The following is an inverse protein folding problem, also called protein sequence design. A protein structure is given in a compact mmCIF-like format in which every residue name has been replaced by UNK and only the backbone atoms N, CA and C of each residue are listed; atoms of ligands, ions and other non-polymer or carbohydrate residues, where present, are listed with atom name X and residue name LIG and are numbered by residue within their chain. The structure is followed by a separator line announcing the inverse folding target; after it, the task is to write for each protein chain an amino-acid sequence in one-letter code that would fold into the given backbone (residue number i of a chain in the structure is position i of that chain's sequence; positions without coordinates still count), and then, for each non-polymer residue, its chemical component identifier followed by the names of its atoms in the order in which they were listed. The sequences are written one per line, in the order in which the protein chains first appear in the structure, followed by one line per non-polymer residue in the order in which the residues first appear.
data_IF_104237102782
#
_entry.id   IF_104237102782
#
_cell.length_a   1.000
_cell.length_b   1.000
_cell.length_c   1.000
_cell.angle_alpha   90.00
_cell.angle_beta   90.00
_cell.angle_gamma   90.00
#
_symmetry.space_group_name_H-M   'P 1'
#
loop_
_entity.id
_entity.type
_entity.pdbx_description
1 polymer ?
#
# COMPACT_ATOMS: atom_id res chain seq x y z
N UNK A 1 -6.66 12.21 -6.26
CA UNK A 1 -6.81 11.05 -6.27
C UNK A 1 -6.92 10.77 -7.83
N UNK A 2 -6.61 9.49 -8.66
CA UNK A 2 -7.30 8.80 -9.37
C UNK A 2 -7.73 7.77 -9.29
N UNK A 3 -8.70 7.27 -10.42
CA UNK A 3 -9.38 6.26 -9.79
C UNK A 3 -8.25 4.64 -10.01
N UNK A 4 -9.01 4.08 -8.98
CA UNK A 4 -8.65 2.81 -8.55
C UNK A 4 -9.80 1.85 -8.59
N UNK A 5 -9.10 0.50 -9.44
CA UNK A 5 -10.36 -0.12 -10.02
C UNK A 5 -10.80 -1.10 -8.30
N UNK A 6 -10.09 -0.85 -7.46
CA UNK A 6 -10.56 -1.66 -6.25
C UNK A 6 -11.33 -1.15 -5.36
N UNK A 7 -12.02 -0.05 -5.84
CA UNK A 7 -13.28 0.29 -6.06
C UNK A 7 -14.53 -0.73 -6.51
N UNK A 8 -14.28 -1.78 -7.15
CA UNK A 8 -15.37 -2.45 -7.76
C UNK A 8 -15.76 -3.44 -6.88
N UNK A 9 -14.49 -4.18 -6.35
CA UNK A 9 -14.01 -4.97 -5.01
C UNK A 9 -14.95 -4.49 -3.71
N UNK A 10 -15.04 -3.22 -3.02
CA UNK A 10 -15.99 -2.65 -2.41
C UNK A 10 -17.07 -2.15 -2.92
N UNK A 11 -17.46 -2.54 -3.70
CA UNK A 11 -18.87 -2.42 -4.42
C UNK A 11 -19.73 -3.68 -3.54
N UNK A 12 -19.29 -4.80 -3.65
CA UNK A 12 -19.55 -6.34 -3.76
C UNK A 12 -19.65 -7.17 -2.08
N UNK A 13 -17.96 -6.14 -1.49
CA UNK A 13 -17.64 -6.94 -0.25
C UNK A 13 -17.32 -5.88 0.71
N UNK A 14 -18.14 -6.29 1.24
CA UNK A 14 -16.64 -4.98 3.02
C UNK A 14 -15.35 -5.75 2.77
N UNK A 15 -14.52 -4.47 2.66
CA UNK A 15 -13.44 -4.40 2.78
C UNK A 15 -12.25 -3.40 2.77
N UNK A 16 -11.22 -3.21 3.18
CA UNK A 16 -10.08 -2.21 3.38
C UNK A 16 -9.65 -2.01 2.22
N UNK A 17 -8.99 -0.46 1.31
CA UNK A 17 -7.51 -0.64 1.03
C UNK A 17 -6.74 0.90 1.64
N UNK A 18 -5.79 0.42 1.93
CA UNK A 18 -4.75 1.25 2.37
C UNK A 18 -3.52 1.30 1.40
N UNK A 19 -2.90 2.69 2.01
CA UNK A 19 -2.14 3.47 1.72
C UNK A 19 -0.82 2.68 2.70
N UNK A 20 0.73 2.49 1.89
CA UNK A 20 1.69 1.93 2.44
C UNK A 20 2.46 3.31 2.22
N UNK A 21 2.80 4.34 2.88
CA UNK A 21 3.84 5.33 2.60
C UNK A 21 5.35 5.01 1.99
N UNK A 22 6.09 5.18 0.82
CA UNK A 22 7.66 4.98 0.37
C UNK A 22 7.96 6.28 0.62
N UNK A 23 7.44 7.38 1.37
CA UNK A 23 7.65 9.08 0.71
C UNK A 23 9.22 8.90 2.08
N UNK A 24 10.31 9.08 1.23
CA UNK A 24 11.46 9.40 1.92
C UNK A 24 12.20 10.64 1.23
N UNK A 25 12.06 11.85 1.18
CA UNK A 25 12.82 13.34 1.27
C UNK A 25 14.40 12.82 1.10
N UNK A 26 15.19 12.25 2.14
CA UNK A 26 16.23 12.11 1.99
C UNK A 26 16.74 11.18 1.42
N UNK A 27 15.81 10.05 1.01
CA UNK A 27 16.16 8.78 -0.58
C UNK A 27 15.80 9.70 -1.72
N UNK A 28 15.25 10.74 -1.67
CA UNK A 28 14.64 10.99 -2.71
C UNK A 28 13.50 10.19 -3.66
N UNK A 29 12.52 9.55 -2.93
CA UNK A 29 11.60 8.30 -2.81
C UNK A 29 10.08 9.18 -2.89
N UNK A 30 9.68 10.76 -2.61
CA UNK A 30 9.07 11.85 -2.41
C UNK A 30 8.43 11.83 -3.62
N UNK A 31 9.08 11.08 -4.90
CA UNK A 31 8.66 11.82 -6.17
C UNK A 31 6.90 10.93 -6.20
N UNK A 32 6.11 11.57 -6.93
CA UNK A 32 5.08 11.29 -6.78
C UNK A 32 4.60 10.27 -8.06
N UNK A 33 3.46 9.05 -7.76
CA UNK A 33 3.28 8.21 -8.78
C UNK A 33 2.85 9.04 -10.01
N UNK A 34 3.35 8.22 -11.47
CA UNK A 34 3.14 8.54 -12.84
C UNK A 34 4.31 9.68 -13.28
N UNK A 35 5.38 9.86 -12.74
CA UNK A 35 6.35 10.84 -12.69
C UNK A 35 7.25 9.53 -13.46
N UNK A 36 8.30 10.10 -14.61
CA UNK A 36 9.43 9.35 -14.54
C UNK A 36 10.75 9.30 -14.03
N UNK A 37 10.24 10.25 -12.81
CA UNK A 37 11.59 9.91 -11.23
C UNK A 37 11.33 9.38 -10.42
N UNK A 38 9.84 8.83 -10.32
CA UNK A 38 9.41 7.84 -9.65
C UNK A 38 10.57 6.81 -8.87
N UNK A 39 10.03 6.58 -7.74
CA UNK A 39 11.17 5.42 -6.94
C UNK A 39 10.96 5.39 -5.66
N UNK A 40 10.64 4.12 -5.18
CA UNK A 40 10.26 3.39 -3.96
C UNK A 40 11.61 3.27 -2.73
N UNK A 41 11.15 3.85 -1.85
CA UNK A 41 12.21 3.44 -0.40
C UNK A 41 11.80 1.90 -0.24
N UNK A 42 12.72 0.69 -0.78
CA UNK A 42 12.92 -0.50 -0.19
C UNK A 42 12.63 -0.49 1.59
N UNK A 43 13.38 0.35 2.06
CA UNK A 43 13.12 -0.09 3.32
C UNK A 43 12.22 -0.54 4.53
N UNK A 44 11.19 0.39 3.96
CA UNK A 44 9.66 0.18 4.17
C UNK A 44 8.98 -0.89 3.45
N UNK A 45 9.21 -2.12 2.34
CA UNK A 45 8.91 -2.42 1.56
C UNK A 45 8.43 -3.79 2.27
N UNK A 46 9.17 -4.31 3.54
CA UNK A 46 8.39 -5.61 4.17
C UNK A 46 7.55 -5.43 5.10
N UNK A 47 7.22 -3.76 5.62
CA UNK A 47 5.85 -3.56 6.36
C UNK A 47 4.93 -3.65 5.83
N UNK A 48 3.97 -3.81 4.47
CA UNK A 48 3.50 -4.12 3.49
C UNK A 48 2.77 -5.92 3.82
N UNK A 49 3.77 -6.47 3.49
CA UNK A 49 4.28 -8.03 3.78
C UNK A 49 3.53 -8.20 5.47
N UNK A 50 4.15 -7.56 6.00
CA UNK A 50 3.85 -7.99 7.69
C UNK A 50 2.34 -7.56 7.98
N UNK A 51 1.81 -6.25 6.83
CA UNK A 51 0.50 -6.16 7.70
C UNK A 51 -0.67 -6.38 7.26
N UNK A 52 -0.01 -7.44 5.81
CA UNK A 52 -1.15 -8.35 4.95
C UNK A 52 -1.10 -9.99 5.96
N UNK A 53 -0.08 -9.95 6.11
CA UNK A 53 0.21 -11.61 7.44
C UNK A 53 -0.45 -11.16 8.99
N UNK A 54 -0.29 -10.24 9.39
CA UNK A 54 -0.84 -10.00 10.60
C UNK A 54 -2.69 -10.00 10.40
N UNK A 55 -3.43 -9.37 9.66
CA UNK A 55 -4.71 -9.08 8.99
C UNK A 55 -5.12 -10.47 8.81
N UNK A 56 -4.89 -11.49 8.06
CA UNK A 56 -4.63 -12.83 7.85
C UNK A 56 -5.17 -13.56 9.25
N UNK A 57 -4.11 -13.38 10.11
CA UNK A 57 -3.92 -14.00 11.30
C UNK A 57 -4.83 -13.68 12.02
N UNK A 58 -5.26 -12.46 11.97
CA UNK A 58 -6.28 -12.15 13.20
C UNK A 58 -7.54 -12.44 13.05
N UNK A 59 -7.72 -12.09 11.05
CA UNK A 59 -9.18 -12.66 10.44
C UNK A 59 -9.58 -14.18 10.77
N UNK A 60 -8.36 -15.03 10.36
CA UNK A 60 -8.36 -16.61 10.91
C UNK A 60 -8.72 -16.83 12.57
N UNK A 61 -8.12 -16.39 13.43
CA UNK A 61 -7.70 -16.08 14.89
C UNK A 61 -6.47 -17.35 14.80
N UNK A 62 -5.47 -17.53 14.08
CA UNK A 62 -4.02 -17.71 14.21
C UNK A 62 -3.24 -17.11 15.25
#
# INVERSE_FOLDING_TARGET
MGGEDFAYFLAEKPGAFMFLSSANPAKHTDIPHHNPKFDVDEDVMWEGAAVFAAIVEEFLGM
#
